data_IF_464892036357
#
_entry.id   IF_464892036357
#
_cell.length_a   1.000
_cell.length_b   1.000
_cell.length_c   1.000
_cell.angle_alpha   90.00
_cell.angle_beta   90.00
_cell.angle_gamma   90.00
#
_symmetry.space_group_name_H-M   'P 1'
#
loop_
_entity.id
_entity.type
_entity.pdbx_description
1 polymer ?
2 branched ?
3 non-polymer ?
4 water ?
#
# COMPACT_ATOMS: atom_id res chain seq x y z
N UNK A 3 -4.71 0.53 12.77
CA UNK A 3 -3.29 0.58 12.50
C UNK A 3 -2.58 1.69 13.24
N UNK A 4 -1.42 2.11 12.73
CA UNK A 4 -0.69 3.21 13.33
C UNK A 4 -1.42 4.52 13.07
N UNK A 5 -1.58 5.32 14.13
CA UNK A 5 -2.33 6.57 14.07
C UNK A 5 -1.46 7.74 14.51
N UNK A 6 -1.73 8.90 13.90
CA UNK A 6 -0.99 10.11 14.21
C UNK A 6 -1.92 11.30 13.99
N UNK A 7 -1.89 12.24 14.92
CA UNK A 7 -2.75 13.40 14.78
C UNK A 7 -2.22 14.30 13.67
N UNK A 8 -3.12 15.06 13.07
CA UNK A 8 -2.73 16.01 12.03
C UNK A 8 -1.85 17.10 12.64
N UNK A 9 -0.74 17.39 11.98
CA UNK A 9 0.18 18.46 12.34
C UNK A 9 -0.07 19.63 11.41
N UNK A 10 0.15 20.86 11.90
CA UNK A 10 -0.13 22.03 11.10
C UNK A 10 0.75 22.15 9.86
N UNK A 11 1.88 21.43 9.81
CA UNK A 11 2.70 21.41 8.62
C UNK A 11 2.18 20.47 7.54
N UNK A 12 1.25 19.57 7.86
CA UNK A 12 0.69 18.69 6.86
C UNK A 12 -0.03 19.52 5.82
N UNK A 13 0.30 19.27 4.55
CA UNK A 13 -0.41 19.89 3.45
C UNK A 13 -1.21 18.79 2.75
N UNK A 14 -2.37 18.46 3.31
CA UNK A 14 -3.23 17.43 2.73
C UNK A 14 -3.88 18.01 1.49
N UNK A 15 -3.70 17.33 0.36
CA UNK A 15 -4.20 17.77 -0.92
C UNK A 15 -4.98 16.71 -1.66
N UNK A 16 -4.97 15.46 -1.22
CA UNK A 16 -5.59 14.39 -1.96
C UNK A 16 -6.45 13.56 -1.04
N UNK A 17 -7.70 13.38 -1.44
CA UNK A 17 -8.65 12.52 -0.73
C UNK A 17 -9.09 11.43 -1.71
N UNK A 18 -9.38 10.25 -1.18
CA UNK A 18 -9.78 9.11 -2.02
C UNK A 18 -11.07 8.56 -1.44
N UNK A 19 -12.10 8.42 -2.29
CA UNK A 19 -13.35 7.83 -1.87
C UNK A 19 -13.12 6.35 -1.54
N UNK A 20 -13.64 5.92 -0.38
CA UNK A 20 -13.34 4.58 0.12
C UNK A 20 -13.74 3.47 -0.85
N UNK A 21 -14.98 3.48 -1.32
CA UNK A 21 -15.46 2.37 -2.13
C UNK A 21 -15.13 2.53 -3.60
N UNK A 22 -15.27 3.74 -4.13
CA UNK A 22 -15.08 3.93 -5.56
C UNK A 22 -13.63 4.18 -5.94
N UNK A 23 -12.79 4.62 -5.01
CA UNK A 23 -11.42 4.95 -5.35
C UNK A 23 -11.25 6.24 -6.14
N UNK A 24 -12.30 7.05 -6.31
CA UNK A 24 -12.14 8.34 -6.97
C UNK A 24 -11.19 9.21 -6.17
N UNK A 25 -10.18 9.77 -6.84
CA UNK A 25 -9.25 10.72 -6.22
C UNK A 25 -9.72 12.13 -6.47
N UNK A 26 -9.67 12.97 -5.45
CA UNK A 26 -10.03 14.36 -5.65
C UNK A 26 -9.08 15.26 -4.88
N UNK A 27 -8.91 16.48 -5.40
CA UNK A 27 -8.09 17.49 -4.74
C UNK A 27 -8.93 18.11 -3.63
N UNK A 28 -8.50 17.89 -2.38
CA UNK A 28 -9.23 18.40 -1.24
C UNK A 28 -8.33 18.30 -0.03
N UNK A 29 -8.60 19.14 0.98
CA UNK A 29 -7.81 19.11 2.21
C UNK A 29 -8.37 18.15 3.25
N UNK A 30 -9.57 17.61 3.03
CA UNK A 30 -10.31 16.97 4.10
C UNK A 30 -11.17 15.86 3.52
N UNK A 31 -11.07 14.67 4.09
CA UNK A 31 -11.97 13.59 3.72
C UNK A 31 -11.74 12.41 4.65
N UNK A 32 -12.65 11.44 4.56
CA UNK A 32 -12.55 10.28 5.43
C UNK A 32 -11.24 9.53 5.22
N UNK A 33 -10.80 9.40 3.98
CA UNK A 33 -9.52 8.80 3.64
C UNK A 33 -8.71 9.86 2.90
N UNK A 34 -7.58 10.26 3.49
CA UNK A 34 -6.75 11.34 3.00
C UNK A 34 -5.31 10.85 2.86
N UNK A 35 -4.56 11.45 1.94
CA UNK A 35 -3.15 11.11 1.78
C UNK A 35 -2.31 11.99 2.69
N UNK A 36 -1.61 11.35 3.63
CA UNK A 36 -0.83 12.03 4.65
C UNK A 36 0.63 11.67 4.42
N UNK A 37 1.46 12.70 4.33
CA UNK A 37 2.92 12.55 4.23
C UNK A 37 3.51 13.19 5.48
N UNK A 38 3.78 12.37 6.48
CA UNK A 38 4.56 12.84 7.61
C UNK A 38 5.97 13.14 7.13
N UNK A 39 6.58 14.20 7.69
CA UNK A 39 7.94 14.59 7.28
C UNK A 39 8.87 13.40 7.18
N UNK A 40 9.49 13.26 5.99
CA UNK A 40 10.43 12.22 5.71
C UNK A 40 9.82 10.94 5.18
N UNK A 41 8.57 10.66 5.50
CA UNK A 41 7.99 9.35 5.29
C UNK A 41 7.24 9.29 3.95
N UNK A 42 7.02 8.07 3.48
CA UNK A 42 6.32 7.91 2.21
C UNK A 42 4.83 8.22 2.43
N UNK A 43 4.15 8.73 1.40
CA UNK A 43 2.74 9.12 1.58
C UNK A 43 1.84 7.91 1.73
N UNK A 44 0.86 8.03 2.64
CA UNK A 44 -0.04 6.93 2.98
C UNK A 44 -1.48 7.41 3.02
N UNK A 45 -2.39 6.60 2.51
CA UNK A 45 -3.82 6.86 2.63
C UNK A 45 -4.28 6.48 4.03
N UNK A 46 -4.81 7.44 4.78
CA UNK A 46 -5.15 7.21 6.17
C UNK A 46 -6.59 7.62 6.46
N UNK A 47 -7.21 6.87 7.37
CA UNK A 47 -8.60 7.04 7.71
C UNK A 47 -8.71 7.99 8.90
N UNK A 48 -9.60 8.96 8.80
CA UNK A 48 -9.88 9.83 9.93
C UNK A 48 -10.75 9.09 10.94
N UNK A 49 -10.27 9.05 12.19
CA UNK A 49 -10.88 8.30 13.30
C UNK A 49 -11.11 9.25 14.46
N UNK A 50 -12.19 9.02 15.23
CA UNK A 50 -12.51 9.83 16.38
C UNK A 50 -11.85 9.26 17.62
N UNK A 51 -11.25 10.14 18.44
CA UNK A 51 -10.49 9.74 19.62
C UNK A 51 -10.79 10.70 20.76
N UNK A 52 -10.42 10.27 21.96
CA UNK A 52 -10.27 11.18 23.09
C UNK A 52 -8.78 11.40 23.29
N UNK A 53 -8.38 12.66 23.36
CA UNK A 53 -6.99 13.04 23.58
C UNK A 53 -6.98 14.25 24.49
N UNK A 54 -6.18 14.19 25.56
CA UNK A 54 -6.13 15.23 26.57
C UNK A 54 -7.53 15.65 27.01
N UNK A 55 -8.36 14.65 27.32
CA UNK A 55 -9.65 14.84 27.98
C UNK A 55 -10.65 15.55 27.08
N UNK A 56 -10.46 15.44 25.76
CA UNK A 56 -11.28 16.15 24.79
C UNK A 56 -11.49 15.26 23.57
N UNK A 57 -12.60 15.50 22.87
CA UNK A 57 -12.89 14.78 21.63
C UNK A 57 -12.06 15.33 20.48
N UNK A 58 -11.60 14.40 19.64
CA UNK A 58 -10.79 14.70 18.49
C UNK A 58 -10.67 13.52 17.58
N UNK A 59 -10.55 13.87 16.37
CA UNK A 59 -9.64 13.35 15.39
C UNK A 59 -8.14 12.91 15.53
N UNK A 60 -7.94 11.79 14.84
CA UNK A 60 -6.63 11.33 14.41
C UNK A 60 -6.72 10.60 13.06
N UNK A 61 -5.55 10.30 12.49
CA UNK A 61 -5.44 9.64 11.18
C UNK A 61 -4.73 8.30 11.33
N UNK A 62 -5.35 7.23 10.81
CA UNK A 62 -4.86 5.87 11.02
C UNK A 62 -4.67 5.14 9.71
N UNK A 63 -3.56 4.42 9.59
CA UNK A 63 -3.26 3.65 8.39
C UNK A 63 -3.98 2.31 8.47
N UNK A 64 -5.29 2.38 8.28
CA UNK A 64 -6.15 1.22 8.46
C UNK A 64 -6.34 0.47 7.14
N UNK A 65 -6.70 -0.81 7.27
CA UNK A 65 -6.88 -1.67 6.12
C UNK A 65 -8.06 -1.21 5.27
N UNK A 66 -7.90 -1.28 3.96
CA UNK A 66 -8.92 -0.85 3.02
C UNK A 66 -8.91 -1.83 1.86
N UNK A 67 -10.06 -2.44 1.57
CA UNK A 67 -10.17 -3.34 0.42
C UNK A 67 -10.39 -2.50 -0.83
N UNK A 68 -9.40 -2.48 -1.71
CA UNK A 68 -9.40 -1.64 -2.90
C UNK A 68 -9.97 -2.34 -4.12
N UNK A 69 -10.51 -3.55 -3.96
CA UNK A 69 -11.02 -4.28 -5.12
C UNK A 69 -12.02 -3.46 -5.92
N UNK A 70 -12.94 -2.79 -5.23
CA UNK A 70 -13.99 -2.05 -5.92
C UNK A 70 -13.48 -0.81 -6.65
N UNK A 71 -12.22 -0.41 -6.43
CA UNK A 71 -11.65 0.70 -7.18
C UNK A 71 -11.52 0.38 -8.66
N UNK A 72 -11.41 -0.90 -9.00
CA UNK A 72 -11.27 -1.29 -10.38
C UNK A 72 -10.06 -0.70 -11.07
N UNK A 73 -8.93 -0.59 -10.36
CA UNK A 73 -7.71 -0.07 -10.97
C UNK A 73 -6.51 -0.68 -10.24
N UNK A 74 -5.44 -0.91 -10.98
CA UNK A 74 -4.34 -1.64 -10.37
C UNK A 74 -3.32 -0.70 -9.75
N UNK A 75 -2.58 -1.17 -8.75
CA UNK A 75 -1.49 -0.37 -8.20
C UNK A 75 -0.27 -0.43 -9.12
N UNK A 76 0.67 0.48 -8.85
CA UNK A 76 1.97 0.48 -9.53
C UNK A 76 2.98 -0.42 -8.84
N UNK A 77 2.91 -0.55 -7.51
CA UNK A 77 3.79 -1.40 -6.73
C UNK A 77 2.97 -2.02 -5.61
N UNK A 78 3.48 -3.10 -5.04
CA UNK A 78 2.92 -3.66 -3.83
C UNK A 78 4.05 -4.05 -2.90
N UNK A 79 3.72 -4.29 -1.64
CA UNK A 79 4.73 -4.82 -0.75
C UNK A 79 4.09 -5.74 0.27
N UNK A 80 4.89 -6.67 0.77
CA UNK A 80 4.46 -7.58 1.80
C UNK A 80 5.65 -8.33 2.34
N UNK A 81 5.62 -8.65 3.62
CA UNK A 81 6.64 -9.50 4.24
C UNK A 81 8.04 -8.94 4.05
N UNK A 82 8.15 -7.62 3.96
CA UNK A 82 9.44 -6.98 3.88
C UNK A 82 10.07 -6.92 2.51
N UNK A 83 9.28 -7.09 1.44
CA UNK A 83 9.76 -6.81 0.10
C UNK A 83 8.75 -5.95 -0.65
N UNK A 84 9.28 -5.07 -1.48
CA UNK A 84 8.50 -4.16 -2.32
C UNK A 84 8.80 -4.52 -3.76
N UNK A 85 7.74 -4.68 -4.57
CA UNK A 85 7.90 -5.14 -5.96
C UNK A 85 7.01 -4.33 -6.88
N UNK A 86 7.42 -4.18 -8.14
CA UNK A 86 6.51 -3.65 -9.15
C UNK A 86 5.29 -4.56 -9.29
N UNK A 87 4.14 -3.94 -9.58
CA UNK A 87 2.94 -4.72 -9.89
C UNK A 87 3.02 -5.24 -11.33
N UNK A 88 2.86 -6.55 -11.49
CA UNK A 88 2.74 -7.16 -12.80
C UNK A 88 1.37 -7.80 -12.91
N UNK A 89 0.65 -7.61 -14.03
CA UNK A 89 -0.67 -8.24 -14.18
C UNK A 89 -0.63 -9.73 -13.91
N UNK A 90 -1.57 -10.19 -13.09
CA UNK A 90 -1.60 -11.55 -12.60
C UNK A 90 -1.22 -11.65 -11.14
N UNK A 91 -0.56 -10.64 -10.59
CA UNK A 91 -0.20 -10.66 -9.18
C UNK A 91 -1.45 -10.64 -8.29
N UNK A 92 -1.36 -11.36 -7.17
CA UNK A 92 -2.36 -11.27 -6.12
C UNK A 92 -2.17 -9.98 -5.33
N UNK A 93 -3.18 -9.65 -4.51
CA UNK A 93 -3.10 -8.50 -3.61
C UNK A 93 -2.15 -8.82 -2.47
N UNK A 94 -1.21 -7.91 -2.20
CA UNK A 94 -0.28 -8.08 -1.09
C UNK A 94 -0.74 -7.29 0.15
N UNK A 95 0.19 -7.03 1.08
CA UNK A 95 -0.16 -6.41 2.34
C UNK A 95 -0.41 -4.91 2.18
N UNK A 96 0.27 -4.28 1.23
CA UNK A 96 0.13 -2.86 0.95
C UNK A 96 0.25 -2.65 -0.56
N UNK A 97 -0.45 -1.63 -1.05
CA UNK A 97 -0.50 -1.29 -2.47
C UNK A 97 -0.14 0.17 -2.67
N UNK A 98 0.72 0.46 -3.65
CA UNK A 98 1.12 1.83 -3.97
C UNK A 98 0.48 2.25 -5.28
N UNK A 99 -0.25 3.36 -5.26
CA UNK A 99 -0.94 3.88 -6.43
C UNK A 99 -0.19 5.08 -6.99
N UNK A 100 -0.22 5.20 -8.33
CA UNK A 100 0.73 6.06 -9.03
C UNK A 100 0.55 7.55 -8.73
N UNK A 101 -0.64 8.01 -8.38
CA UNK A 101 -0.72 9.41 -7.97
C UNK A 101 0.22 9.68 -6.80
N UNK A 102 0.43 8.67 -5.95
CA UNK A 102 1.52 8.69 -5.00
C UNK A 102 1.07 8.41 -3.59
N UNK A 103 0.67 7.19 -3.29
CA UNK A 103 0.30 6.87 -1.91
C UNK A 103 0.25 5.36 -1.73
N UNK A 104 0.64 4.93 -0.53
CA UNK A 104 0.46 3.56 -0.09
C UNK A 104 -0.90 3.38 0.57
N UNK A 105 -1.51 2.22 0.33
CA UNK A 105 -2.75 1.82 0.97
C UNK A 105 -2.48 0.54 1.74
N UNK A 106 -2.97 0.47 2.97
CA UNK A 106 -2.89 -0.74 3.77
C UNK A 106 -3.95 -1.67 3.20
N UNK A 107 -3.51 -2.74 2.54
CA UNK A 107 -4.39 -3.58 1.74
C UNK A 107 -4.81 -4.81 2.52
N UNK A 108 -5.62 -5.63 1.85
CA UNK A 108 -6.24 -6.80 2.45
C UNK A 108 -5.56 -8.12 2.12
N UNK A 109 -4.43 -8.10 1.41
CA UNK A 109 -3.78 -9.32 0.98
C UNK A 109 -2.68 -9.76 1.93
N UNK A 110 -1.86 -10.68 1.44
CA UNK A 110 -0.78 -11.23 2.22
C UNK A 110 0.51 -11.20 1.43
N UNK A 111 1.25 -12.30 1.52
CA UNK A 111 2.54 -12.41 0.86
C UNK A 111 2.57 -13.45 -0.24
N UNK A 112 1.43 -14.03 -0.61
CA UNK A 112 1.35 -14.95 -1.73
C UNK A 112 1.17 -14.14 -3.00
N UNK A 113 2.23 -14.02 -3.80
CA UNK A 113 2.26 -13.19 -5.00
C UNK A 113 1.54 -13.85 -6.17
N UNK A 114 1.73 -15.15 -6.35
CA UNK A 114 0.98 -15.96 -7.30
C UNK A 114 0.65 -17.26 -6.59
N UNK A 115 -0.18 -18.10 -7.21
CA UNK A 115 -0.53 -19.37 -6.57
C UNK A 115 0.73 -20.18 -6.30
N UNK A 116 0.96 -20.50 -5.02
CA UNK A 116 2.14 -21.26 -4.65
C UNK A 116 3.45 -20.51 -4.73
N UNK A 117 3.42 -19.18 -4.80
CA UNK A 117 4.63 -18.37 -4.94
C UNK A 117 4.54 -17.24 -3.93
N UNK A 118 5.43 -17.23 -2.95
CA UNK A 118 5.41 -16.23 -1.90
C UNK A 118 6.59 -15.28 -2.02
N UNK A 119 6.33 -14.01 -1.76
CA UNK A 119 7.39 -13.04 -1.58
C UNK A 119 7.97 -13.32 -0.21
N UNK A 120 9.17 -13.88 -0.15
CA UNK A 120 9.75 -14.33 1.10
C UNK A 120 11.24 -14.04 1.06
N UNK A 121 11.69 -13.25 2.04
CA UNK A 121 13.11 -12.89 2.10
C UNK A 121 14.02 -14.09 2.23
N UNK A 122 13.50 -15.20 2.78
CA UNK A 122 14.27 -16.42 2.95
C UNK A 122 13.93 -17.47 1.90
N UNK A 123 13.41 -17.04 0.75
CA UNK A 123 13.01 -17.95 -0.30
C UNK A 123 14.17 -18.52 -1.09
N UNK A 124 13.81 -19.39 -2.03
CA UNK A 124 14.75 -20.21 -2.79
C UNK A 124 15.01 -19.74 -4.21
N UNK A 125 14.36 -18.67 -4.68
CA UNK A 125 14.55 -18.17 -6.05
C UNK A 125 14.82 -16.67 -5.99
N UNK A 126 15.94 -16.24 -6.56
CA UNK A 126 16.23 -14.83 -6.73
C UNK A 126 15.93 -14.42 -8.16
N UNK A 127 15.30 -13.28 -8.33
CA UNK A 127 14.99 -12.80 -9.68
C UNK A 127 14.83 -11.28 -9.62
N UNK A 128 14.42 -10.70 -10.74
CA UNK A 128 14.23 -9.25 -10.81
C UNK A 128 13.01 -8.91 -11.65
N UNK A 129 12.43 -7.75 -11.37
CA UNK A 129 11.36 -7.18 -12.19
C UNK A 129 11.78 -5.75 -12.50
N UNK A 130 12.06 -5.47 -13.76
CA UNK A 130 12.38 -4.10 -14.17
C UNK A 130 13.55 -3.54 -13.37
N UNK A 131 14.55 -4.38 -13.12
CA UNK A 131 15.73 -3.98 -12.38
C UNK A 131 15.61 -4.08 -10.87
N UNK A 132 14.41 -4.34 -10.35
CA UNK A 132 14.21 -4.44 -8.92
C UNK A 132 14.38 -5.90 -8.50
N UNK A 133 15.26 -6.14 -7.53
CA UNK A 133 15.53 -7.48 -7.05
C UNK A 133 14.43 -7.95 -6.10
N UNK A 134 14.18 -9.26 -6.12
CA UNK A 134 13.23 -9.90 -5.25
C UNK A 134 13.62 -11.36 -5.04
N UNK A 135 13.14 -11.92 -3.93
CA UNK A 135 13.34 -13.32 -3.60
C UNK A 135 11.97 -13.97 -3.39
N UNK A 136 11.75 -15.10 -4.03
CA UNK A 136 10.50 -15.84 -3.96
C UNK A 136 10.74 -17.18 -3.30
N UNK A 137 9.69 -17.67 -2.64
CA UNK A 137 9.60 -19.03 -2.15
C UNK A 137 8.56 -19.76 -2.98
N UNK A 138 8.94 -20.89 -3.55
CA UNK A 138 8.04 -21.61 -4.43
C UNK A 138 7.46 -22.81 -3.70
N UNK A 139 6.19 -23.08 -3.97
CA UNK A 139 5.56 -24.28 -3.47
C UNK A 139 6.02 -25.49 -4.27
N UNK A 140 5.95 -26.66 -3.63
CA UNK A 140 6.36 -27.89 -4.26
C UNK A 140 5.31 -28.36 -5.26
N UNK A 146 4.96 -28.27 -13.32
CA UNK A 146 5.93 -27.19 -13.35
C UNK A 146 5.43 -26.00 -12.53
N UNK A 147 6.24 -24.95 -12.48
CA UNK A 147 5.89 -23.74 -11.72
C UNK A 147 6.48 -22.55 -12.46
N UNK A 148 5.61 -21.65 -12.94
CA UNK A 148 6.07 -20.43 -13.59
C UNK A 148 6.74 -19.48 -12.60
N UNK A 149 7.88 -18.94 -13.00
CA UNK A 149 8.59 -17.95 -12.19
C UNK A 149 8.16 -16.56 -12.67
N UNK A 150 7.42 -15.77 -11.87
CA UNK A 150 6.79 -14.53 -12.36
C UNK A 150 7.71 -13.32 -12.26
N UNK A 151 8.87 -13.42 -12.90
CA UNK A 151 9.96 -12.47 -12.80
C UNK A 151 11.05 -12.93 -13.75
N UNK A 152 12.07 -12.08 -13.91
CA UNK A 152 13.07 -12.26 -14.94
C UNK A 152 14.41 -12.65 -14.34
N UNK A 153 15.27 -13.29 -15.10
CA UNK A 153 16.58 -13.70 -14.56
C UNK A 153 17.42 -12.49 -14.19
N UNK A 154 18.31 -12.69 -13.22
CA UNK A 154 19.19 -11.60 -12.82
C UNK A 154 20.23 -11.33 -13.91
N UNK A 155 20.63 -12.35 -14.66
CA UNK A 155 21.61 -12.16 -15.72
C UNK A 155 21.00 -11.32 -16.84
N UNK A 156 21.77 -10.37 -17.34
CA UNK A 156 21.31 -9.48 -18.40
C UNK A 156 21.42 -10.16 -19.76
#
# INVERSE_FOLDING_TARGET
ETGSCHIRQDYYNIQLVVEEKTGVEKRSIMGKWSVITREGREPKLMEQINIVSNNSLSETYCYNRLNTSSWGRQPARQRGCGQTVPYWPGDNVLEEQYYSTGYWVNATGGCQLREGVWLSRKGNVQCQRNGSSLILQLAIKEENDTMEIPCDPVETESMGPVAQGTCVYSWAFAPRGWYYNRKDGYWLQYIKKNDYQYWTKMPTASSAATMYRHGTGGSGGSGLNDIFEAQKIEWHEGRTKHHHHHH
#
